data_IF_814291800835
#
_entry.id   IF_814291800835
#
_cell.length_a   1.000
_cell.length_b   1.000
_cell.length_c   1.000
_cell.angle_alpha   90.00
_cell.angle_beta   90.00
_cell.angle_gamma   90.00
#
_symmetry.space_group_name_H-M   'P 1'
#
loop_
_entity.id
_entity.type
_entity.pdbx_description
1 polymer ?
#
# COMPACT_ATOMS: atom_id res chain seq x y z
N UNK A 1 -44.31 -2.58 13.27
CA UNK A 1 -43.25 -2.34 13.86
C UNK A 1 -42.34 -3.47 13.84
N UNK A 2 -40.97 -2.80 13.36
CA UNK A 2 -39.81 -3.58 12.77
C UNK A 2 -39.23 -3.92 14.00
N UNK A 3 -38.81 -4.71 14.51
CA UNK A 3 -37.88 -5.45 15.73
C UNK A 3 -36.24 -4.87 15.45
N UNK A 4 -36.07 -4.51 16.72
CA UNK A 4 -34.60 -4.36 16.75
C UNK A 4 -33.85 -4.84 16.11
N UNK A 5 -34.18 -6.76 16.21
CA UNK A 5 -33.28 -7.67 15.47
C UNK A 5 -33.04 -7.46 14.13
N UNK A 6 -33.98 -6.71 13.43
CA UNK A 6 -33.93 -6.52 11.59
C UNK A 6 -32.91 -5.14 11.24
N UNK A 7 -32.53 -4.55 11.95
CA UNK A 7 -31.92 -3.37 11.99
C UNK A 7 -30.63 -3.86 12.43
N UNK A 8 -30.66 -4.37 13.44
CA UNK A 8 -28.84 -5.08 13.95
C UNK A 8 -28.58 -5.71 12.64
N UNK A 9 -29.42 -6.72 12.39
CA UNK A 9 -28.97 -7.15 10.62
C UNK A 9 -28.64 -6.58 9.81
N UNK A 10 -29.30 -5.66 9.62
CA UNK A 10 -29.17 -5.03 8.55
C UNK A 10 -28.04 -4.27 8.35
N UNK A 11 -27.82 -3.63 10.02
CA UNK A 11 -26.44 -3.02 10.19
C UNK A 11 -24.68 -3.96 10.27
N UNK A 12 -25.28 -4.94 10.54
CA UNK A 12 -24.28 -5.81 10.30
C UNK A 12 -24.10 -6.30 8.98
N UNK A 13 -25.15 -6.40 8.29
CA UNK A 13 -24.72 -6.99 6.77
C UNK A 13 -23.60 -5.77 6.36
N UNK A 14 -24.13 -4.41 6.43
CA UNK A 14 -23.68 -3.42 6.65
C UNK A 14 -21.96 -2.79 6.61
N UNK A 15 -21.58 -3.76 7.70
CA UNK A 15 -20.19 -3.67 8.42
C UNK A 15 -19.54 -4.55 7.93
N UNK A 16 -20.07 -5.13 7.02
CA UNK A 16 -18.74 -6.76 6.75
C UNK A 16 -18.99 -6.62 5.16
N UNK A 17 -18.81 -6.07 4.18
CA UNK A 17 -18.89 -5.80 2.94
C UNK A 17 -17.41 -5.32 2.54
N UNK A 18 -16.80 -6.56 2.58
CA UNK A 18 -15.51 -5.87 1.51
C UNK A 18 -15.69 -5.60 0.21
N UNK A 19 -14.64 -4.53 -0.19
CA UNK A 19 -15.13 -3.68 -0.86
C UNK A 19 -13.85 -4.38 -1.95
N UNK A 20 -13.82 -4.18 -3.42
CA UNK A 20 -12.38 -4.17 -4.63
C UNK A 20 -12.19 -2.69 -4.82
N UNK A 21 -11.18 -2.49 -4.68
CA UNK A 21 -11.02 -1.52 -5.25
C UNK A 21 -9.80 -1.47 -6.23
N UNK A 22 -10.14 -0.95 -7.81
CA UNK A 22 -8.98 -0.99 -8.88
C UNK A 22 -8.32 -0.02 -8.58
N UNK A 23 -6.88 0.39 -7.85
CA UNK A 23 -6.01 1.26 -8.14
C UNK A 23 -4.77 1.10 -9.01
N UNK A 24 -4.35 2.34 -9.64
CA UNK A 24 -3.26 2.39 -10.80
C UNK A 24 -2.59 3.10 -9.31
N UNK A 25 -1.19 3.13 -9.64
CA UNK A 25 -0.32 3.65 -9.21
C UNK A 25 1.15 4.34 -9.96
N UNK A 26 2.14 5.46 -9.85
CA UNK A 26 3.05 5.85 -10.59
C UNK A 26 4.31 6.07 -9.38
N UNK A 27 5.00 5.90 -9.69
CA UNK A 27 6.33 6.48 -8.96
C UNK A 27 6.61 8.01 -9.54
N UNK A 28 6.58 8.99 -8.80
CA UNK A 28 6.73 10.29 -8.89
C UNK A 28 7.94 10.55 -8.75
N UNK A 29 8.83 10.46 -7.45
CA UNK A 29 10.18 10.29 -7.41
C UNK A 29 10.75 8.85 -6.65
N UNK A 30 11.83 8.53 -6.80
CA UNK A 30 12.85 7.50 -6.24
C UNK A 30 14.40 8.53 -5.68
N UNK A 31 14.53 8.00 -4.33
CA UNK A 31 15.50 9.01 -3.55
C UNK A 31 16.11 7.87 -2.63
N UNK A 32 17.33 7.14 -3.37
CA UNK A 32 17.65 5.96 -2.76
C UNK A 32 18.98 6.05 -2.36
N UNK A 33 19.49 6.16 -0.82
CA UNK A 33 20.96 6.20 -0.46
C UNK A 33 21.33 4.71 0.26
N UNK A 34 22.54 4.20 0.23
CA UNK A 34 23.21 3.33 1.15
C UNK A 34 22.58 4.31 2.90
N UNK A 35 22.91 2.70 3.36
CA UNK A 35 23.04 3.35 5.11
C UNK A 35 24.36 1.95 5.69
N UNK A 36 24.21 0.87 5.06
CA UNK A 36 24.87 -0.17 5.42
C UNK A 36 25.79 -0.51 4.17
N UNK A 37 27.35 -0.53 3.82
CA UNK A 37 27.76 -1.44 3.11
C UNK A 37 28.72 -2.25 3.70
N UNK A 38 28.48 -3.75 4.13
CA UNK A 38 29.17 -4.37 4.54
C UNK A 38 30.53 -5.20 3.38
N UNK A 39 31.61 -4.75 3.36
CA UNK A 39 32.36 -5.01 2.42
C UNK A 39 31.75 -6.13 0.82
N UNK A 40 32.26 -7.08 0.85
CA UNK A 40 31.81 -8.16 0.02
C UNK A 40 30.48 -8.83 0.02
N UNK A 41 30.16 -8.26 1.11
CA UNK A 41 28.05 -8.86 1.30
C UNK A 41 27.28 -8.31 1.33
N UNK A 42 25.90 -8.23 1.44
CA UNK A 42 24.66 -7.55 1.00
C UNK A 42 24.83 -6.14 1.28
N UNK A 43 24.10 -4.92 0.44
CA UNK A 43 23.99 -3.52 0.44
C UNK A 43 22.99 -3.69 1.33
N UNK A 44 22.58 -2.28 2.47
CA UNK A 44 21.49 -1.83 2.71
C UNK A 44 21.07 -0.46 2.35
N UNK A 45 20.04 -0.05 1.68
CA UNK A 45 19.99 1.00 1.24
C UNK A 45 18.39 1.17 1.65
N UNK A 46 18.11 2.80 2.01
CA UNK A 46 16.77 3.28 2.18
C UNK A 46 16.34 4.50 1.17
N UNK A 47 14.88 3.99 0.70
CA UNK A 47 14.60 5.21 -0.68
C UNK A 47 13.29 5.40 0.18
N UNK A 48 13.71 6.85 -0.31
CA UNK A 48 12.59 7.90 -0.04
C UNK A 48 11.17 7.87 -1.52
N UNK A 49 10.32 7.18 -1.35
CA UNK A 49 9.45 7.21 -2.96
C UNK A 49 8.32 8.00 -2.54
N UNK A 50 8.02 8.58 -3.57
CA UNK A 50 6.61 9.39 -3.64
C UNK A 50 5.80 8.62 -5.12
N UNK A 51 4.67 8.41 -4.85
CA UNK A 51 3.75 7.94 -5.60
C UNK A 51 2.25 8.72 -5.84
N UNK A 52 1.75 8.63 -6.59
CA UNK A 52 0.47 9.16 -7.32
C UNK A 52 -0.47 7.94 -7.63
N UNK A 53 -1.79 8.41 -6.77
CA UNK A 53 -2.71 6.87 -7.28
C UNK A 53 -3.86 7.84 -8.07
N UNK A 54 -4.66 6.38 -9.26
CA UNK A 54 -5.34 6.99 -9.68
C UNK A 54 -6.48 5.62 -9.69
N UNK A 55 -7.84 5.76 -9.53
CA UNK A 55 -8.87 5.00 -9.87
C UNK A 55 -9.76 5.01 -8.98
N UNK A 56 -10.11 4.21 -8.23
CA UNK A 56 -11.06 4.15 -7.12
C UNK A 56 -10.38 4.02 -5.64
N UNK A 57 -9.07 4.73 -5.67
CA UNK A 57 -7.88 5.86 -4.79
C UNK A 57 -7.26 6.57 -5.69
N UNK A 58 -7.73 7.58 -5.45
CA UNK A 58 -7.06 8.97 -5.39
C UNK A 58 -6.05 9.63 -4.83
N UNK A 59 -4.74 10.32 -4.99
CA UNK A 59 -4.37 10.98 -3.78
C UNK A 59 -2.68 10.68 -4.28
N UNK A 60 -1.86 10.72 -2.89
CA UNK A 60 -0.34 10.78 -3.48
C UNK A 60 -0.01 9.57 -2.03
N UNK A 61 1.06 9.62 -1.99
CA UNK A 61 1.64 8.30 -1.63
C UNK A 61 3.27 8.61 -0.65
N UNK A 62 3.62 8.84 0.24
CA UNK A 62 4.75 8.95 0.54
C UNK A 62 5.48 7.51 1.61
N UNK A 63 6.31 7.04 0.86
CA UNK A 63 6.74 5.71 1.04
C UNK A 63 8.46 5.98 1.60
N UNK A 64 8.72 5.25 2.71
CA UNK A 64 10.45 5.06 3.08
C UNK A 64 10.41 3.46 3.04
N UNK A 65 11.53 2.93 2.13
CA UNK A 65 11.72 1.78 2.44
C UNK A 65 12.89 1.22 2.86
N UNK A 66 13.07 -0.01 3.19
CA UNK A 66 14.84 -0.61 3.58
C UNK A 66 14.72 -1.59 2.55
N UNK A 67 16.21 -1.69 2.28
CA UNK A 67 15.86 -2.68 1.25
C UNK A 67 17.27 -3.47 1.52
N UNK A 68 17.62 -4.61 0.94
CA UNK A 68 18.71 -5.37 1.07
C UNK A 68 18.87 -5.75 -0.52
N UNK A 69 19.91 -5.34 -1.04
CA UNK A 69 20.72 -5.59 -2.27
C UNK A 69 21.78 -6.69 -2.06
N UNK A 70 21.14 -7.89 -2.97
CA UNK A 70 21.95 -9.20 -2.75
C UNK A 70 23.01 -9.42 -4.40
N UNK A 71 24.02 -10.36 -4.32
CA UNK A 71 24.75 -9.92 -5.44
C UNK A 71 24.65 -10.45 -6.83
N UNK A 72 23.19 -11.00 -6.65
CA UNK A 72 22.40 -11.68 -8.23
C UNK A 72 21.68 -10.58 -8.79
N UNK A 73 21.88 -8.91 -8.43
CA UNK A 73 21.04 -8.13 -9.09
C UNK A 73 19.59 -7.64 -8.51
N UNK A 74 19.08 -9.02 -7.56
CA UNK A 74 17.92 -8.60 -6.56
C UNK A 74 18.06 -7.93 -5.70
N UNK A 75 16.31 -7.72 -4.79
CA UNK A 75 16.69 -6.99 -3.51
C UNK A 75 15.04 -8.15 -2.83
N UNK A 76 15.48 -7.48 -1.46
CA UNK A 76 14.47 -7.76 -0.93
C UNK A 76 13.90 -5.99 -0.22
N UNK A 77 12.65 -5.62 0.45
CA UNK A 77 12.56 -5.13 0.76
C UNK A 77 10.81 -4.79 1.31
N UNK A 78 11.32 -3.84 2.66
CA UNK A 78 10.14 -3.77 3.29
C UNK A 78 10.05 -2.11 3.28
N UNK A 79 8.61 -1.67 3.93
CA UNK A 79 8.42 -0.24 4.19
C UNK A 79 6.44 0.17 4.45
N UNK A 80 6.66 1.27 4.62
CA UNK A 80 5.48 1.92 4.98
C UNK A 80 4.90 3.04 4.46
N UNK A 81 3.92 3.23 3.61
CA UNK A 81 3.54 4.23 2.41
C UNK A 81 2.58 5.16 3.86
N UNK A 82 2.60 6.15 3.94
CA UNK A 82 1.42 7.20 4.43
C UNK A 82 1.03 7.59 2.75
N UNK A 83 -0.18 7.00 2.63
CA UNK A 83 -1.37 7.16 1.73
C UNK A 83 -2.49 8.82 1.84
N UNK A 84 -2.19 9.54 1.38
CA UNK A 84 -3.75 10.90 1.83
C UNK A 84 -4.41 10.67 0.31
N UNK A 85 -5.45 11.01 0.35
CA UNK A 85 -6.23 10.81 -0.71
C UNK A 85 -7.77 10.16 -0.37
N UNK A 86 -8.65 10.10 -1.32
CA UNK A 86 -9.87 9.32 -1.27
C UNK A 86 -9.56 8.03 -1.93
N UNK A 87 -10.47 7.23 -0.83
CA UNK A 87 -10.69 5.81 -1.35
C UNK A 87 -12.10 5.28 -1.45
N UNK A 88 -12.54 4.68 -2.79
CA UNK A 88 -13.81 4.71 -2.74
C UNK A 88 -14.77 5.67 -2.55
N UNK A 89 -14.27 7.01 -2.73
CA UNK A 89 -14.91 8.30 -2.25
C UNK A 89 -14.79 8.85 -0.91
N UNK A 90 -14.04 8.15 -0.09
CA UNK A 90 -14.12 8.49 1.14
C UNK A 90 -12.76 8.94 1.45
N UNK A 91 -12.93 10.36 1.86
CA UNK A 91 -11.81 11.01 2.18
C UNK A 91 -10.68 10.96 3.49
N UNK A 92 -9.73 10.78 3.72
CA UNK A 92 -8.69 10.77 5.08
C UNK A 92 -7.05 10.36 3.98
N UNK A 93 -6.30 10.12 5.67
CA UNK A 93 -4.98 9.54 5.21
C UNK A 93 -5.19 7.91 6.08
N UNK A 94 -3.84 7.36 5.46
CA UNK A 94 -3.39 5.83 6.23
C UNK A 94 -2.58 5.50 5.92
N UNK A 95 -1.71 4.19 6.19
CA UNK A 95 -0.24 3.59 6.14
C UNK A 95 -0.82 2.53 5.53
N UNK A 96 -0.26 2.27 4.31
CA UNK A 96 0.07 1.09 3.95
C UNK A 96 1.80 0.24 4.35
N UNK A 97 1.63 -1.14 4.98
CA UNK A 97 2.86 -1.85 5.06
C UNK A 97 3.22 -2.41 3.64
N UNK A 98 4.32 -2.41 3.39
CA UNK A 98 5.20 -2.97 2.03
C UNK A 98 5.76 -4.55 2.80
N UNK A 99 6.06 -5.34 1.65
CA UNK A 99 6.53 -6.57 2.33
C UNK A 99 6.79 -6.64 0.63
N UNK A 100 7.89 -6.82 0.12
CA UNK A 100 8.26 -7.36 -1.17
C UNK A 100 9.33 -7.53 -1.69
N UNK A 101 9.88 -7.83 -2.79
CA UNK A 101 11.17 -8.69 -3.56
C UNK A 101 10.98 -8.04 -5.10
N UNK A 102 12.61 -7.93 -5.58
CA UNK A 102 12.67 -7.43 -6.66
C UNK A 102 13.66 -8.47 -7.14
N UNK A 103 13.18 -8.94 -8.71
CA UNK A 103 14.10 -10.05 -9.09
C UNK A 103 15.40 -9.90 -10.44
N UNK A 104 15.29 -8.62 -10.44
CA UNK A 104 16.36 -8.09 -11.59
C UNK A 104 15.47 -7.09 -13.03
N UNK A 105 13.98 -7.84 -12.98
CA UNK A 105 13.44 -7.06 -13.87
C UNK A 105 11.85 -6.42 -12.79
N UNK A 106 11.25 -7.00 -12.14
CA UNK A 106 9.81 -6.64 -11.34
C UNK A 106 10.17 -6.82 -10.05
N UNK A 107 9.63 -5.51 -9.55
CA UNK A 107 8.94 -5.65 -8.25
C UNK A 107 7.73 -6.48 -7.84
N UNK A 108 7.58 -6.88 -6.79
CA UNK A 108 6.15 -7.62 -6.33
C UNK A 108 6.41 -7.08 -4.94
N UNK A 109 5.32 -6.99 -4.47
CA UNK A 109 4.69 -6.61 -2.67
C UNK A 109 3.51 -6.92 -2.52
N UNK A 110 3.60 -7.55 -1.28
CA UNK A 110 2.32 -7.67 -0.65
C UNK A 110 2.16 -6.10 0.04
N UNK A 111 0.54 -5.77 0.58
CA UNK A 111 0.36 -4.77 1.19
C UNK A 111 -0.71 -5.18 2.10
N UNK A 112 -0.09 -4.43 3.33
CA UNK A 112 -1.75 -4.25 4.42
C UNK A 112 -1.63 -2.86 4.56
N UNK A 113 -2.72 -2.57 5.24
CA UNK A 113 -3.45 -1.09 6.20
C UNK A 113 -2.77 -1.35 7.23
N UNK A 114 -1.94 -0.57 7.56
CA UNK A 114 -1.51 -0.94 9.50
C UNK A 114 -3.06 -0.23 10.28
N UNK A 115 -3.49 -1.31 11.02
CA UNK A 115 -4.56 -1.28 11.69
C UNK A 115 -4.64 0.07 12.61
N UNK A 116 -5.96 0.66 12.55
CA UNK A 116 -6.04 2.07 13.43
C UNK A 116 -4.71 3.15 12.53
N UNK A 117 -4.26 3.26 11.73
CA UNK A 117 -3.77 4.00 10.89
C UNK A 117 -4.72 5.15 10.18
N UNK A 118 -5.98 4.92 9.87
CA UNK A 118 -7.18 5.18 9.50
C UNK A 118 -7.43 6.83 10.07
N UNK A 119 -7.62 8.19 9.22
CA UNK A 119 -8.10 9.27 9.54
C UNK A 119 -9.43 9.53 8.90
N UNK A 120 -10.24 10.31 9.30
CA UNK A 120 -11.48 11.02 8.98
C UNK A 120 -12.70 9.78 8.32
N UNK A 121 -12.83 10.33 6.79
CA UNK A 121 -13.67 8.75 6.65
C UNK A 121 -12.98 7.80 6.94
N UNK A 122 -11.90 7.55 7.14
CA UNK A 122 -11.05 6.32 6.61
C UNK A 122 -10.78 5.50 8.19
N UNK A 123 -11.07 6.16 9.32
CA UNK A 123 -11.44 5.88 10.37
C UNK A 123 -12.09 4.39 10.92
N UNK A 124 -10.92 3.20 10.76
CA UNK A 124 -11.24 1.98 11.01
C UNK A 124 -11.62 1.17 9.90
N UNK A 125 -10.38 2.12 9.03
CA UNK A 125 -9.93 0.87 7.59
C UNK A 125 -9.57 -0.05 7.60
N UNK A 126 -9.42 -1.21 7.16
CA UNK A 126 -8.98 -2.53 7.20
C UNK A 126 -9.39 -2.86 5.35
N UNK A 127 -7.70 -3.78 4.91
CA UNK A 127 -6.99 -4.26 3.34
C UNK A 127 -6.12 -4.93 3.81
N UNK A 128 -6.05 -5.22 2.09
CA UNK A 128 -4.71 -5.91 1.72
C UNK A 128 -5.07 -5.90 0.30
N UNK A 129 -3.05 -5.57 -0.38
CA UNK A 129 -3.50 -5.40 -1.73
C UNK A 129 -2.34 -6.17 -2.13
N UNK A 130 -1.92 -5.82 -3.26
CA UNK A 130 -0.82 -5.95 -3.95
C UNK A 130 -0.13 -5.37 -5.41
N UNK A 131 1.11 -5.56 -5.65
CA UNK A 131 1.35 -5.13 -7.25
C UNK A 131 2.00 -5.84 -7.90
N UNK A 132 2.46 -5.34 -8.72
CA UNK A 132 3.45 -6.03 -9.68
C UNK A 132 4.08 -4.91 -10.42
N UNK A 133 5.25 -4.76 -10.30
CA UNK A 133 5.80 -3.24 -10.89
C UNK A 133 6.96 -3.93 -11.80
N UNK A 134 6.85 -3.41 -13.54
CA UNK A 134 7.81 -3.64 -13.97
C UNK A 134 8.14 -2.26 -14.76
N UNK A 135 8.53 -1.95 -16.13
CA UNK A 135 9.28 -0.97 -16.43
C UNK A 135 8.16 -0.03 -17.03
N UNK A 136 6.63 -0.55 -17.10
CA UNK A 136 5.83 0.63 -17.63
C UNK A 136 5.68 1.89 -16.09
N UNK A 137 5.27 3.09 -17.08
CA UNK A 137 5.09 4.03 -16.09
C UNK A 137 3.99 3.93 -15.12
N UNK A 138 2.74 3.06 -15.12
CA UNK A 138 1.72 2.64 -14.57
C UNK A 138 1.89 1.44 -14.43
N UNK A 139 1.65 0.80 -13.24
CA UNK A 139 1.32 -0.12 -12.61
C UNK A 139 -0.44 -0.51 -11.71
N UNK A 140 -0.97 -1.37 -11.60
CA UNK A 140 -2.08 -1.89 -11.16
C UNK A 140 -1.60 -2.21 -9.63
N UNK A 141 -2.57 -2.13 -8.43
CA UNK A 141 -2.24 -1.98 -7.36
C UNK A 141 -4.17 -2.80 -6.76
N UNK A 142 -4.55 -4.00 -7.05
CA UNK A 142 -5.68 -4.00 -6.44
C UNK A 142 -5.76 -3.87 -4.82
N UNK A 143 -6.68 -3.11 -4.29
CA UNK A 143 -6.96 -3.31 -3.15
C UNK A 143 -8.19 -3.54 -2.88
N UNK A 144 -7.85 -4.76 -1.69
CA UNK A 144 -9.58 -5.38 -1.03
C UNK A 144 -9.42 -4.38 0.51
N UNK A 145 -11.10 -4.22 0.65
CA UNK A 145 -10.35 -2.81 2.30
C UNK A 145 -12.25 -3.29 2.74
N UNK A 146 -12.14 -2.80 3.70
CA UNK A 146 -13.39 -2.81 4.41
C UNK A 146 -13.27 -1.33 5.86
N UNK A 147 -14.32 -0.09 5.95
CA UNK A 147 -14.29 0.70 6.72
C UNK A 147 -15.44 0.45 7.28
#
# INVERSE_FOLDING_TARGET
MVTNSSIDRANRLCKDKKMHANVTFKIVSWDENPFEEVGDGPKLTQAHVKRSFDGDLTGTGNLMYVMTHIDSGDASFVGYEKVVGALGGRSGSFVLRHTGYYDGGKATAELEVVPGSGTDELVGLSGTGRFSAGYAEEHDMPLDYEV
#
